data_IF_012340642510
#
_entry.id   IF_012340642510
#
_cell.length_a   1.000
_cell.length_b   1.000
_cell.length_c   1.000
_cell.angle_alpha   90.00
_cell.angle_beta   90.00
_cell.angle_gamma   90.00
#
_symmetry.space_group_name_H-M   'P 1'
#
loop_
_entity.id
_entity.type
_entity.pdbx_description
1 polymer ?
#
# COMPACT_ATOMS: atom_id res chain seq x y z
N UNK A 1 -49.89 1.54 31.25
CA UNK A 1 -48.89 1.13 32.00
C UNK A 1 -47.59 0.69 31.34
N UNK A 2 -47.47 1.99 31.29
CA UNK A 2 -45.71 2.02 30.74
C UNK A 2 -44.58 1.72 31.82
N UNK A 3 -43.86 0.91 32.38
CA UNK A 3 -42.64 1.24 33.16
C UNK A 3 -42.13 0.07 33.07
N UNK A 4 -42.09 -0.91 32.09
CA UNK A 4 -41.04 -1.75 32.39
C UNK A 4 -40.02 -1.82 31.37
N UNK A 5 -39.75 -1.51 30.25
CA UNK A 5 -38.97 -1.28 29.50
C UNK A 5 -37.79 -0.01 29.35
N UNK A 6 -38.30 0.96 30.07
CA UNK A 6 -37.45 2.06 30.16
C UNK A 6 -36.31 1.69 31.25
N UNK A 7 -35.99 0.88 32.35
CA UNK A 7 -34.94 0.62 33.19
C UNK A 7 -34.14 -0.41 32.93
N UNK A 8 -34.05 -1.18 31.44
CA UNK A 8 -32.81 -1.84 30.84
C UNK A 8 -31.72 -0.87 30.22
N UNK A 9 -32.25 0.14 29.89
CA UNK A 9 -30.80 1.64 29.25
C UNK A 9 -30.22 2.44 30.09
N UNK A 10 -30.71 2.11 31.61
CA UNK A 10 -29.88 3.28 32.41
C UNK A 10 -28.75 2.53 32.66
N UNK A 11 -28.41 1.39 32.99
CA UNK A 11 -27.32 0.42 33.35
C UNK A 11 -26.54 0.59 32.85
N UNK A 12 -26.10 0.96 31.27
CA UNK A 12 -25.11 0.53 30.12
C UNK A 12 -24.14 1.75 30.28
N UNK A 13 -24.90 3.09 30.45
CA UNK A 13 -24.02 4.21 30.68
C UNK A 13 -22.85 4.54 31.84
N UNK A 14 -23.13 3.81 33.14
CA UNK A 14 -22.87 4.15 34.29
C UNK A 14 -21.24 3.80 34.22
N UNK A 15 -21.12 3.17 33.32
CA UNK A 15 -19.48 2.10 33.35
C UNK A 15 -18.25 2.11 33.22
N UNK A 16 -18.20 3.69 32.38
CA UNK A 16 -17.08 4.45 31.62
C UNK A 16 -17.13 5.84 32.24
N UNK A 17 -17.48 6.18 33.39
CA UNK A 17 -17.17 7.39 34.30
C UNK A 17 -16.47 7.54 35.36
N UNK A 18 -15.52 6.90 35.23
CA UNK A 18 -14.67 6.81 36.08
C UNK A 18 -12.97 6.29 36.46
N UNK A 19 -11.80 6.70 35.54
CA UNK A 19 -11.01 7.34 36.33
C UNK A 19 -9.97 8.05 35.64
N UNK A 20 -9.64 9.05 36.30
CA UNK A 20 -7.95 9.99 36.14
C UNK A 20 -7.79 10.59 35.01
N UNK A 21 -8.09 11.48 34.58
CA UNK A 21 -7.58 12.91 34.42
C UNK A 21 -5.93 13.09 35.17
N UNK A 22 -4.88 13.36 34.21
CA UNK A 22 -3.54 13.30 34.51
C UNK A 22 -3.49 15.14 33.86
N UNK A 23 -3.47 16.40 34.50
CA UNK A 23 -2.76 17.55 33.67
C UNK A 23 -1.71 17.60 34.47
N UNK A 24 -0.69 18.33 32.99
CA UNK A 24 0.53 19.17 32.84
C UNK A 24 0.99 19.58 33.82
N UNK A 25 2.26 19.15 34.11
CA UNK A 25 3.44 19.33 35.35
C UNK A 25 4.69 19.70 33.68
N UNK A 26 5.28 20.81 33.71
CA UNK A 26 6.67 20.87 32.93
C UNK A 26 7.47 20.66 33.96
N UNK A 27 9.22 20.54 33.73
CA UNK A 27 10.32 20.41 34.10
C UNK A 27 11.36 19.63 32.79
N UNK A 28 12.28 20.38 32.82
CA UNK A 28 12.88 20.27 31.65
C UNK A 28 14.30 19.61 32.55
N UNK A 29 15.03 18.96 31.63
CA UNK A 29 16.58 18.48 31.34
C UNK A 29 16.90 17.45 32.38
N UNK A 30 18.41 16.95 32.24
CA UNK A 30 18.53 16.16 31.07
C UNK A 30 19.85 14.65 31.90
N UNK A 31 19.78 13.40 31.66
CA UNK A 31 20.66 12.56 31.74
C UNK A 31 20.72 11.55 30.91
N UNK A 32 21.98 11.30 30.02
CA UNK A 32 23.11 10.60 29.52
C UNK A 32 23.02 9.44 30.52
N UNK A 33 22.62 8.10 29.54
CA UNK A 33 22.80 7.01 29.92
C UNK A 33 23.63 6.04 29.08
N UNK A 34 25.41 5.97 29.78
CA UNK A 34 26.49 5.51 29.31
C UNK A 34 26.15 3.91 29.15
N UNK A 35 27.21 2.82 28.86
CA UNK A 35 27.22 1.84 28.02
C UNK A 35 27.21 0.84 28.99
N UNK A 36 27.01 -0.47 28.63
CA UNK A 36 26.85 -1.80 28.84
C UNK A 36 26.11 -2.73 29.24
N UNK A 37 25.25 -3.46 28.76
CA UNK A 37 25.00 -4.83 28.71
C UNK A 37 24.79 -5.55 30.16
N UNK A 38 23.49 -6.03 30.39
CA UNK A 38 23.09 -7.15 31.27
C UNK A 38 21.68 -7.72 30.77
N UNK A 39 21.35 -8.71 30.23
CA UNK A 39 20.06 -9.80 30.20
C UNK A 39 18.66 -9.16 29.90
N UNK A 40 18.29 -9.57 28.76
CA UNK A 40 17.26 -10.80 28.67
C UNK A 40 16.46 -11.21 28.90
N UNK A 41 14.96 -11.11 28.19
CA UNK A 41 13.64 -11.31 28.28
C UNK A 41 12.76 -10.45 28.70
N UNK A 42 11.82 -9.96 27.83
CA UNK A 42 10.93 -9.45 27.34
C UNK A 42 10.19 -10.10 26.16
N UNK A 43 10.25 -11.23 26.21
CA UNK A 43 8.81 -11.95 24.83
C UNK A 43 8.06 -13.10 25.64
N UNK A 44 6.73 -12.42 25.83
CA UNK A 44 5.96 -13.25 26.27
C UNK A 44 4.74 -12.09 27.10
N UNK A 45 3.82 -11.60 26.30
CA UNK A 45 2.32 -11.20 26.40
C UNK A 45 1.86 -11.56 25.40
N UNK A 46 1.63 -13.14 26.02
CA UNK A 46 0.78 -13.78 24.87
C UNK A 46 -0.82 -14.13 26.20
N UNK A 47 -1.81 -13.82 26.60
CA UNK A 47 -3.05 -13.49 27.22
C UNK A 47 -3.44 -14.98 26.67
N UNK A 48 -3.53 -16.05 27.68
CA UNK A 48 -4.20 -17.56 27.75
C UNK A 48 -5.04 -16.79 28.45
N UNK A 49 -6.37 -16.95 27.86
CA UNK A 49 -8.17 -16.71 28.54
C UNK A 49 -8.35 -18.55 28.40
N UNK A 50 -7.83 -18.93 29.29
CA UNK A 50 -8.78 -20.31 29.81
C UNK A 50 -9.26 -20.36 30.67
N UNK A 51 -10.46 -20.05 30.69
CA UNK A 51 -11.61 -20.34 32.10
C UNK A 51 -12.88 -20.32 31.36
N UNK A 52 -13.43 -21.69 30.78
CA UNK A 52 -14.68 -21.89 30.60
C UNK A 52 -15.14 -22.52 32.17
N UNK A 53 -15.97 -21.96 32.39
CA UNK A 53 -16.92 -22.33 33.35
C UNK A 53 -18.14 -23.22 32.69
N UNK A 54 -18.22 -24.44 32.73
CA UNK A 54 -19.30 -25.37 32.67
C UNK A 54 -20.60 -24.83 33.14
N UNK A 55 -21.44 -23.52 32.55
CA UNK A 55 -22.97 -23.93 33.53
C UNK A 55 -23.81 -24.80 32.81
N UNK A 56 -24.09 -25.77 33.40
CA UNK A 56 -25.52 -26.74 33.06
C UNK A 56 -26.70 -25.75 33.32
N UNK A 57 -27.32 -24.99 32.31
CA UNK A 57 -28.86 -24.38 32.26
C UNK A 57 -29.63 -25.59 31.92
N UNK A 58 -30.21 -26.21 33.06
CA UNK A 58 -31.72 -26.80 32.03
C UNK A 58 -33.12 -26.11 32.13
N UNK A 59 -33.48 -25.92 30.69
CA UNK A 59 -34.43 -25.20 31.03
C UNK A 59 -34.95 -25.09 29.64
N UNK A 60 -36.21 -26.14 29.46
CA UNK A 60 -37.17 -26.06 28.40
C UNK A 60 -37.53 -24.82 27.24
N UNK A 61 -37.34 -24.14 26.53
CA UNK A 61 -38.33 -23.40 25.78
C UNK A 61 -38.24 -23.18 24.23
N UNK A 62 -39.34 -23.32 23.78
CA UNK A 62 -39.50 -22.90 22.25
C UNK A 62 -38.55 -22.74 20.79
N UNK A 63 -39.01 -23.66 20.03
CA UNK A 63 -38.63 -23.42 18.85
C UNK A 63 -38.98 -22.35 18.18
N UNK A 64 -38.28 -21.27 17.50
CA UNK A 64 -38.43 -20.01 17.19
C UNK A 64 -37.51 -18.92 17.55
N UNK A 65 -36.24 -19.45 16.96
CA UNK A 65 -35.75 -17.93 16.09
C UNK A 65 -34.89 -18.40 15.53
N UNK A 66 -34.94 -17.88 13.97
CA UNK A 66 -34.62 -18.11 12.93
C UNK A 66 -33.13 -17.22 12.60
N UNK A 67 -32.47 -17.65 12.94
CA UNK A 67 -30.66 -17.35 12.91
C UNK A 67 -30.49 -16.30 11.25
N UNK A 68 -30.63 -15.02 11.71
CA UNK A 68 -30.01 -14.60 10.38
C UNK A 68 -28.60 -14.58 10.66
N UNK A 69 -28.10 -15.27 9.77
CA UNK A 69 -26.49 -15.50 10.18
C UNK A 69 -26.34 -13.93 8.67
N UNK A 70 -26.14 -13.48 9.69
CA UNK A 70 -25.07 -11.98 9.07
C UNK A 70 -23.89 -12.69 8.80
N UNK A 71 -23.65 -12.14 7.51
CA UNK A 71 -22.38 -12.75 6.63
C UNK A 71 -21.13 -12.07 7.92
N UNK A 72 -20.08 -12.25 8.57
CA UNK A 72 -19.51 -11.44 9.14
C UNK A 72 -18.64 -11.11 7.63
N UNK A 73 -18.78 -10.22 7.45
CA UNK A 73 -17.36 -9.54 6.11
C UNK A 73 -16.22 -9.68 6.53
N UNK A 74 -15.75 -11.17 6.28
CA UNK A 74 -14.20 -10.97 6.37
C UNK A 74 -13.11 -9.75 6.30
N UNK A 75 -12.33 -9.33 6.71
CA UNK A 75 -11.65 -8.01 6.54
C UNK A 75 -10.89 -8.03 5.51
N UNK A 76 -11.41 -7.31 4.82
CA UNK A 76 -10.44 -7.42 2.94
C UNK A 76 -9.14 -7.67 3.39
N UNK A 77 -8.67 -8.61 2.60
CA UNK A 77 -7.33 -8.99 2.84
C UNK A 77 -5.94 -7.16 2.39
N UNK A 78 -5.63 -6.83 3.19
CA UNK A 78 -4.38 -5.78 3.01
C UNK A 78 -3.96 -6.05 1.14
N UNK A 79 -3.50 -5.50 0.70
CA UNK A 79 -2.20 -6.15 -0.37
C UNK A 79 -0.98 -6.60 0.08
N UNK A 80 -0.94 -7.22 -0.57
CA UNK A 80 0.32 -8.20 -0.56
C UNK A 80 1.24 -7.97 -0.85
N UNK A 81 1.46 -7.23 -2.26
CA UNK A 81 2.25 -6.62 -2.68
C UNK A 81 1.66 -5.24 -3.42
N UNK A 82 2.64 -4.47 -3.96
CA UNK A 82 3.10 -3.02 -4.88
C UNK A 82 3.53 -2.93 -5.66
N UNK A 83 3.58 -2.20 -6.78
CA UNK A 83 3.97 -1.88 -8.27
C UNK A 83 3.49 -0.34 -8.05
N UNK A 84 5.34 -0.30 -8.27
CA UNK A 84 5.18 1.87 -8.07
C UNK A 84 5.68 1.79 -9.78
N UNK A 85 4.39 2.24 -10.74
CA UNK A 85 4.67 3.07 -11.44
C UNK A 85 5.07 4.40 -11.53
N UNK A 86 6.23 4.61 -12.46
CA UNK A 86 6.78 5.60 -12.40
C UNK A 86 6.22 6.52 -14.15
N UNK A 87 6.36 7.80 -13.94
CA UNK A 87 5.83 8.61 -15.33
C UNK A 87 6.91 9.32 -15.56
N UNK A 88 7.84 9.00 -16.07
CA UNK A 88 9.38 8.89 -17.13
C UNK A 88 9.16 10.62 -17.09
N UNK A 89 8.09 11.38 -17.81
CA UNK A 89 8.40 12.61 -18.20
C UNK A 89 8.79 13.77 -16.90
N UNK A 90 7.62 13.31 -16.07
CA UNK A 90 7.52 13.91 -14.94
C UNK A 90 9.26 14.04 -14.14
N UNK A 91 9.51 12.86 -13.59
CA UNK A 91 10.40 12.27 -13.09
C UNK A 91 11.79 12.78 -14.46
N UNK A 92 12.32 12.78 -15.21
CA UNK A 92 12.66 13.10 -15.68
C UNK A 92 13.11 14.54 -16.01
N UNK A 93 12.28 15.02 -15.54
CA UNK A 93 12.20 16.86 -15.90
C UNK A 93 12.52 17.21 -14.39
N UNK A 94 11.95 17.04 -13.53
CA UNK A 94 12.54 16.87 -12.31
C UNK A 94 13.69 16.67 -11.58
N UNK A 95 14.14 15.78 -12.19
CA UNK A 95 15.80 15.48 -11.54
C UNK A 95 16.63 15.32 -13.17
N UNK A 96 17.61 16.39 -13.25
CA UNK A 96 18.19 16.41 -13.97
C UNK A 96 19.42 15.05 -14.01
N UNK A 97 19.52 14.40 -13.01
CA UNK A 97 20.46 13.47 -12.81
C UNK A 97 20.27 12.42 -13.37
N UNK A 98 19.13 12.18 -14.12
CA UNK A 98 18.40 11.04 -14.45
C UNK A 98 18.20 10.93 -16.04
N UNK A 99 18.44 12.18 -16.62
CA UNK A 99 18.38 12.36 -18.06
C UNK A 99 19.11 11.68 -18.81
N UNK A 100 20.22 10.82 -18.52
CA UNK A 100 21.15 9.97 -19.49
C UNK A 100 20.60 8.71 -19.09
N UNK A 101 19.32 8.59 -18.31
CA UNK A 101 18.84 6.81 -18.30
C UNK A 101 18.09 6.68 -19.49
N UNK A 102 17.81 5.34 -20.07
CA UNK A 102 17.37 5.35 -20.98
C UNK A 102 15.93 5.21 -21.10
N UNK A 103 15.41 5.28 -20.02
CA UNK A 103 13.73 6.17 -19.95
C UNK A 103 13.20 6.82 -20.11
N UNK A 104 14.44 8.20 -20.21
CA UNK A 104 14.39 9.61 -19.93
C UNK A 104 14.71 9.66 -21.51
N UNK A 105 15.86 8.88 -22.30
CA UNK A 105 16.04 9.35 -23.66
C UNK A 105 15.18 8.42 -24.87
N UNK A 106 14.19 7.37 -24.63
CA UNK A 106 13.73 6.35 -25.71
C UNK A 106 12.07 7.01 -25.37
N UNK A 107 11.89 8.10 -24.37
CA UNK A 107 11.07 8.90 -24.08
C UNK A 107 9.35 8.10 -23.69
N UNK A 108 9.73 6.82 -22.91
CA UNK A 108 8.52 5.94 -22.50
C UNK A 108 7.93 6.69 -21.64
N UNK A 109 6.41 7.19 -21.76
CA UNK A 109 5.49 7.34 -20.96
C UNK A 109 5.49 7.23 -19.54
N UNK A 110 5.90 5.91 -19.52
CA UNK A 110 5.89 4.79 -18.31
C UNK A 110 6.53 3.52 -18.47
N UNK A 111 7.29 3.85 -16.73
CA UNK A 111 7.90 2.38 -16.62
C UNK A 111 7.36 2.35 -15.18
N UNK A 112 8.46 0.64 -14.62
CA UNK A 112 8.31 0.36 -13.82
C UNK A 112 9.31 0.76 -12.67
N UNK A 113 9.34 1.38 -11.70
CA UNK A 113 10.00 1.69 -10.61
C UNK A 113 10.50 0.54 -9.61
N UNK A 114 9.60 0.26 -8.75
CA UNK A 114 9.59 -0.73 -8.01
C UNK A 114 8.68 -1.89 -7.91
N UNK A 115 8.84 -3.36 -7.49
CA UNK A 115 7.56 -4.17 -7.22
C UNK A 115 7.95 -4.77 -5.63
N UNK A 116 7.30 -4.44 -4.60
CA UNK A 116 7.65 -5.22 -3.03
C UNK A 116 6.68 -6.01 -3.08
N UNK A 117 6.83 -6.58 -2.68
CA UNK A 117 5.90 -8.03 -1.81
C UNK A 117 6.49 -7.95 -0.15
N UNK A 118 5.25 -7.45 0.96
CA UNK A 118 5.34 -7.62 1.96
C UNK A 118 5.71 -9.00 2.84
N UNK A 119 6.02 -8.73 4.14
CA UNK A 119 6.18 -9.89 4.75
C UNK A 119 7.06 -11.25 4.41
N UNK A 120 7.88 -10.98 3.64
CA UNK A 120 8.88 -11.66 2.94
C UNK A 120 10.60 -11.48 4.03
N UNK A 121 11.21 -12.98 4.31
CA UNK A 121 12.28 -12.47 4.41
C UNK A 121 13.41 -11.92 3.00
N UNK A 122 14.19 -11.29 3.05
CA UNK A 122 15.32 -11.48 1.89
C UNK A 122 16.45 -12.44 2.25
N UNK A 123 16.67 -12.73 0.38
CA UNK A 123 17.80 -14.05 0.38
C UNK A 123 18.71 -13.01 0.12
N UNK A 124 20.18 -13.97 0.00
CA UNK A 124 21.42 -13.24 -0.40
C UNK A 124 21.73 -13.52 -2.38
N UNK A 125 20.83 -14.49 -2.88
CA UNK A 125 20.67 -13.98 -3.95
C UNK A 125 20.80 -13.11 -4.85
N UNK A 126 21.72 -13.28 -6.14
CA UNK A 126 22.49 -12.35 -6.88
C UNK A 126 20.85 -12.23 -8.00
N UNK A 127 21.41 -11.18 -8.74
CA UNK A 127 20.58 -10.79 -10.29
C UNK A 127 21.19 -11.73 -11.45
N UNK A 128 20.30 -12.90 -11.86
CA UNK A 128 20.48 -13.23 -13.05
C UNK A 128 19.10 -13.46 -13.91
N UNK A 129 19.38 -13.24 -15.10
CA UNK A 129 18.72 -13.04 -16.12
C UNK A 129 19.20 -13.69 -17.46
N UNK A 130 18.61 -14.40 -18.35
CA UNK A 130 19.20 -14.63 -19.66
C UNK A 130 18.96 -13.31 -20.28
N UNK A 131 19.84 -13.32 -21.51
CA UNK A 131 19.30 -12.31 -22.82
C UNK A 131 17.94 -12.27 -23.00
N UNK A 132 17.63 -13.04 -23.49
CA UNK A 132 15.71 -12.93 -23.50
C UNK A 132 14.69 -12.52 -22.70
N UNK A 133 15.03 -13.31 -21.43
CA UNK A 133 14.15 -11.96 -20.32
C UNK A 133 14.70 -10.67 -19.97
N UNK A 134 15.95 -10.31 -20.04
CA UNK A 134 16.76 -9.41 -20.25
C UNK A 134 15.67 -8.35 -21.49
N UNK A 135 15.81 -8.51 -22.47
CA UNK A 135 15.09 -7.98 -23.41
C UNK A 135 13.02 -7.97 -23.22
N UNK A 136 12.64 -8.26 -22.68
CA UNK A 136 11.13 -8.59 -22.63
C UNK A 136 10.84 -7.72 -21.69
N UNK A 137 12.10 -7.88 -20.33
CA UNK A 137 11.86 -6.79 -19.19
C UNK A 137 12.25 -5.35 -19.24
N UNK A 138 13.10 -5.03 -20.82
CA UNK A 138 13.52 -4.05 -20.90
C UNK A 138 12.25 -2.91 -21.63
N UNK A 139 11.02 -3.66 -21.89
CA UNK A 139 9.81 -2.61 -22.35
C UNK A 139 8.90 -2.08 -21.47
N UNK A 140 9.49 -2.26 -20.11
CA UNK A 140 8.67 -1.79 -18.48
C UNK A 140 9.55 -1.43 -17.66
N UNK A 141 11.10 -2.09 -17.57
CA UNK A 141 12.20 -1.66 -17.07
C UNK A 141 13.26 -1.28 -18.07
N UNK A 142 13.36 -0.26 -19.24
CA UNK A 142 14.41 0.00 -20.23
C UNK A 142 15.62 -0.05 -19.54
N UNK A 143 16.23 0.47 -18.40
CA UNK A 143 17.47 0.36 -18.25
C UNK A 143 17.79 -1.10 -17.46
N UNK A 144 19.14 -1.22 -17.67
CA UNK A 144 19.61 -2.18 -16.74
C UNK A 144 20.31 -2.47 -15.72
N UNK A 145 20.86 -1.45 -15.17
CA UNK A 145 21.35 -0.88 -13.89
C UNK A 145 20.12 -0.78 -12.99
N UNK A 146 18.56 -0.02 -13.47
CA UNK A 146 17.80 0.10 -12.62
C UNK A 146 17.22 -1.55 -12.07
N UNK A 147 17.31 -2.16 -13.52
CA UNK A 147 17.18 -4.04 -12.74
C UNK A 147 17.58 -4.23 -11.96
N UNK A 148 18.61 -4.47 -11.71
CA UNK A 148 19.63 -4.98 -10.99
C UNK A 148 19.45 -3.99 -9.23
N UNK A 149 19.20 -3.22 -9.42
CA UNK A 149 18.92 -2.19 -8.33
C UNK A 149 17.65 -2.21 -7.77
N UNK A 150 16.84 -2.65 -8.26
CA UNK A 150 15.13 -3.35 -8.37
C UNK A 150 15.26 -4.38 -7.57
N UNK A 151 16.09 -5.68 -8.69
CA UNK A 151 16.43 -6.76 -7.87
C UNK A 151 17.11 -6.72 -5.84
N UNK A 152 18.28 -5.59 -6.09
CA UNK A 152 19.04 -5.53 -4.68
C UNK A 152 18.21 -5.41 -3.95
N UNK A 153 17.36 -4.37 -4.17
CA UNK A 153 16.28 -3.29 -2.85
C UNK A 153 14.83 -4.24 -2.71
N UNK A 154 14.34 -4.85 -3.47
CA UNK A 154 12.94 -5.62 -3.50
C UNK A 154 12.83 -6.88 -3.74
N UNK A 155 13.67 -7.44 -4.91
CA UNK A 155 13.15 -8.15 -5.77
C UNK A 155 13.91 -9.58 -4.27
N UNK A 156 15.05 -9.63 -3.78
CA UNK A 156 15.41 -10.58 -3.29
C UNK A 156 14.47 -11.07 -2.30
N UNK A 157 13.90 -9.83 -1.50
CA UNK A 157 12.86 -9.70 -0.57
C UNK A 157 11.38 -10.02 -0.82
N UNK A 158 11.57 -10.78 -1.85
CA UNK A 158 9.89 -11.12 -2.57
C UNK A 158 9.53 -13.00 -2.94
N UNK A 159 10.39 -13.71 -1.83
CA UNK A 159 10.43 -15.01 -1.86
C UNK A 159 10.84 -15.74 -3.48
N UNK A 160 10.50 -14.73 -4.42
CA UNK A 160 10.64 -15.36 -6.01
C UNK A 160 12.18 -15.43 -6.31
N UNK A 161 12.55 -16.41 -7.36
CA UNK A 161 14.07 -16.56 -7.84
C UNK A 161 13.78 -14.98 -8.73
N UNK A 162 15.19 -14.51 -9.94
CA UNK A 162 15.09 -13.13 -10.13
C UNK A 162 13.65 -13.57 -11.65
N UNK A 163 14.15 -13.88 -12.63
CA UNK A 163 13.51 -14.43 -13.46
C UNK A 163 11.75 -14.35 -13.40
N UNK A 164 11.35 -15.57 -12.12
CA UNK A 164 9.90 -15.17 -11.58
C UNK A 164 9.16 -13.33 -11.12
N UNK A 165 10.72 -13.19 -10.32
CA UNK A 165 10.14 -11.71 -10.16
C UNK A 165 9.96 -10.32 -11.19
N UNK A 166 10.52 -10.40 -11.96
CA UNK A 166 10.30 -9.64 -13.62
C UNK A 166 9.49 -10.19 -14.32
N UNK A 167 9.05 -11.37 -14.42
CA UNK A 167 8.35 -11.99 -15.37
C UNK A 167 6.54 -11.82 -14.40
N UNK A 168 6.43 -11.46 -13.34
CA UNK A 168 5.44 -10.77 -12.72
C UNK A 168 5.35 -9.59 -12.87
N UNK A 169 6.53 -9.02 -12.38
CA UNK A 169 6.33 -7.25 -13.07
C UNK A 169 5.74 -6.77 -14.34
N UNK A 170 6.17 -7.94 -15.25
CA UNK A 170 6.07 -7.72 -16.37
C UNK A 170 4.24 -7.88 -16.93
N UNK A 171 4.17 -9.04 -16.05
CA UNK A 171 2.49 -9.63 -16.45
C UNK A 171 1.80 -8.48 -15.44
N UNK A 172 1.76 -7.86 -14.32
CA UNK A 172 1.10 -6.65 -13.46
C UNK A 172 1.02 -5.47 -14.30
N UNK A 173 2.15 -5.09 -15.06
CA UNK A 173 2.36 -4.18 -15.98
C UNK A 173 1.24 -4.09 -17.27
N UNK A 174 1.75 -4.91 -17.62
CA UNK A 174 0.73 -5.71 -19.07
C UNK A 174 -0.97 -5.32 -18.57
N UNK A 175 -1.28 -5.75 -17.33
CA UNK A 175 -2.62 -5.83 -17.06
C UNK A 175 -3.10 -4.58 -16.92
N UNK A 176 -2.21 -3.76 -16.24
CA UNK A 176 -2.36 -2.26 -15.97
C UNK A 176 -2.79 -1.25 -17.13
N UNK A 177 -4.19 -1.03 -17.36
CA UNK A 177 -4.26 -0.07 -18.23
C UNK A 177 -4.12 1.71 -17.87
N UNK A 178 -3.41 2.54 -17.98
CA UNK A 178 -3.09 3.68 -18.15
C UNK A 178 -4.33 4.66 -19.10
N UNK A 179 -4.72 5.93 -18.35
CA UNK A 179 -4.83 6.93 -19.01
C UNK A 179 -4.31 7.20 -20.25
N UNK A 180 -4.59 7.63 -21.59
CA UNK A 180 -3.62 7.51 -23.01
C UNK A 180 -3.51 9.02 -23.21
N UNK A 181 -3.59 9.86 -21.85
CA UNK A 181 -3.09 11.54 -22.09
C UNK A 181 -1.71 10.89 -21.33
N UNK A 182 -1.45 10.63 -20.62
CA UNK A 182 0.20 9.57 -20.10
C UNK A 182 0.64 10.04 -21.40
N UNK A 183 0.80 8.89 -22.44
CA UNK A 183 0.69 8.65 -23.69
C UNK A 183 1.38 9.39 -24.86
N UNK A 184 -0.13 10.67 -24.90
CA UNK A 184 -0.28 11.81 -25.50
C UNK A 184 1.16 12.31 -26.03
N UNK A 185 2.02 12.49 -25.15
CA UNK A 185 3.17 13.74 -25.15
C UNK A 185 3.15 14.92 -25.04
N UNK A 186 1.82 15.56 -23.97
CA UNK A 186 1.45 16.90 -23.90
C UNK A 186 1.39 17.00 -22.40
N UNK A 187 1.62 18.22 -21.94
CA UNK A 187 0.89 18.16 -20.01
C UNK A 187 -0.13 18.66 -20.36
N UNK A 188 -0.80 17.97 -19.40
CA UNK A 188 -2.24 18.31 -18.70
C UNK A 188 -2.61 18.82 -17.15
N UNK A 189 -3.41 19.62 -16.54
CA UNK A 189 -3.82 19.43 -15.47
C UNK A 189 -5.12 18.84 -15.28
N UNK A 190 -5.19 17.76 -14.33
CA UNK A 190 -6.01 17.17 -13.84
C UNK A 190 -6.56 17.58 -12.30
N UNK A 191 -7.85 17.21 -12.42
CA UNK A 191 -8.77 17.24 -11.34
C UNK A 191 -8.38 15.88 -10.68
N UNK A 192 -7.73 15.16 -9.36
CA UNK A 192 -7.33 14.08 -8.89
C UNK A 192 -8.75 12.63 -9.11
N UNK A 193 -9.48 13.20 -8.92
CA UNK A 193 -11.19 12.07 -8.63
C UNK A 193 -11.50 12.21 -10.15
N UNK A 194 -10.92 13.08 -11.48
CA UNK A 194 -10.76 13.00 -12.67
C UNK A 194 -10.02 11.86 -12.85
N UNK A 195 -8.89 12.08 -12.92
CA UNK A 195 -8.16 11.03 -13.08
C UNK A 195 -7.98 9.65 -12.51
N UNK A 196 -8.74 9.81 -11.03
CA UNK A 196 -9.40 8.17 -10.37
C UNK A 196 -10.26 7.76 -11.06
N UNK A 197 -11.33 8.15 -11.67
CA UNK A 197 -12.44 7.77 -12.20
C UNK A 197 -12.09 7.11 -13.34
N UNK A 198 -11.22 7.77 -14.39
CA UNK A 198 -10.41 7.11 -15.43
C UNK A 198 -9.78 5.69 -15.47
N UNK A 199 -8.58 5.91 -14.11
CA UNK A 199 -7.93 4.62 -13.93
C UNK A 199 -9.20 3.45 -13.64
N UNK A 200 -10.45 4.23 -12.62
CA UNK A 200 -10.92 2.99 -12.92
C UNK A 200 -11.69 2.52 -13.26
N UNK A 201 -12.23 3.56 -14.38
CA UNK A 201 -13.18 2.37 -15.66
C UNK A 201 -12.21 1.72 -16.30
N UNK A 202 -10.99 2.15 -17.02
CA UNK A 202 -9.78 1.39 -17.84
C UNK A 202 -9.09 -0.08 -17.06
N UNK A 203 -9.98 -0.25 -15.83
CA UNK A 203 -9.35 -1.76 -15.06
C UNK A 203 -10.37 -1.97 -14.31
N UNK A 204 -11.35 -3.36 -14.51
CA UNK A 204 -12.02 -3.75 -13.93
C UNK A 204 -11.29 -4.48 -12.72
N UNK A 205 -12.08 -4.67 -11.85
CA UNK A 205 -11.80 -5.04 -10.08
C UNK A 205 -10.97 -3.94 -9.79
N UNK A 206 -10.23 -3.21 -10.26
CA UNK A 206 -9.57 -1.83 -9.19
C UNK A 206 -10.58 -1.24 -8.56
N UNK A 207 -10.69 -1.03 -7.15
CA UNK A 207 -11.28 0.21 -5.96
C UNK A 207 -10.48 1.21 -6.36
N UNK A 208 -10.97 2.69 -5.78
CA UNK A 208 -10.59 3.51 -5.45
C UNK A 208 -9.37 3.33 -4.23
N UNK A 209 -9.24 2.18 -3.56
CA UNK A 209 -8.38 2.32 -2.62
C UNK A 209 -7.33 1.34 -2.90
N UNK A 210 -7.75 0.82 -4.29
CA UNK A 210 -6.02 0.20 -4.82
C UNK A 210 -4.83 0.88 -5.28
N UNK A 211 -5.13 2.47 -5.43
CA UNK A 211 -3.85 2.56 -5.83
C UNK A 211 -3.62 4.14 -5.10
N UNK A 212 -2.74 4.71 -5.32
CA UNK A 212 -1.97 5.84 -4.94
C UNK A 212 -1.16 6.41 -5.53
N UNK A 213 -1.53 7.99 -5.38
CA UNK A 213 -0.41 9.10 -6.25
C UNK A 213 0.29 9.47 -5.37
N UNK A 214 1.51 10.00 -6.31
CA UNK A 214 2.05 10.40 -5.41
C UNK A 214 3.05 11.25 -6.49
N UNK A 215 2.89 12.86 -5.76
CA UNK A 215 3.45 13.83 -6.80
C UNK A 215 4.53 14.41 -6.19
N UNK A 216 5.09 15.66 -6.91
CA UNK A 216 6.71 16.34 -6.79
C UNK A 216 6.23 17.91 -6.82
N UNK A 217 6.90 18.58 -6.09
CA UNK A 217 6.63 19.80 -6.67
C UNK A 217 7.45 20.58 -7.86
N UNK A 218 7.45 20.93 -8.80
CA UNK A 218 8.29 21.54 -9.78
C UNK A 218 8.87 22.96 -8.66
N UNK A 219 9.97 23.74 -9.84
CA UNK A 219 9.98 24.82 -9.62
C UNK A 219 9.22 25.59 -9.27
N UNK A 220 8.30 25.51 -10.07
CA UNK A 220 7.20 26.60 -10.02
C UNK A 220 6.07 26.59 -9.40
N UNK A 221 6.11 25.40 -8.05
CA UNK A 221 5.30 25.35 -6.81
C UNK A 221 4.18 24.40 -7.23
N UNK A 222 4.24 24.08 -8.23
CA UNK A 222 3.27 23.02 -9.08
C UNK A 222 3.21 21.72 -8.81
N UNK A 223 2.21 20.78 -8.00
CA UNK A 223 1.94 19.51 -8.11
C UNK A 223 2.33 18.65 -9.31
N UNK A 224 3.28 18.08 -9.73
CA UNK A 224 3.00 17.13 -10.58
C UNK A 224 3.27 15.62 -10.02
N UNK A 225 2.37 14.83 -10.88
CA UNK A 225 2.21 13.67 -10.72
C UNK A 225 3.60 12.60 -10.87
N UNK A 226 4.33 11.79 -10.62
CA UNK A 226 5.99 11.18 -10.27
C UNK A 226 5.27 9.87 -10.48
N UNK A 227 4.57 9.25 -9.62
CA UNK A 227 4.58 7.94 -9.17
C UNK A 227 2.82 7.74 -9.07
N UNK A 228 2.34 6.05 -9.57
CA UNK A 228 1.50 5.44 -9.33
C UNK A 228 1.30 4.77 -9.06
N UNK A 229 1.39 3.90 -7.29
CA UNK A 229 1.90 3.25 -6.78
C UNK A 229 0.40 2.65 -6.95
N UNK A 230 -0.04 0.83 -7.42
CA UNK A 230 -1.28 0.11 -7.72
C UNK A 230 -0.77 -1.34 -6.34
N UNK A 231 -1.74 -1.56 -5.84
CA UNK A 231 -1.65 -2.87 -4.54
C UNK A 231 -2.35 -4.11 -5.45
N UNK A 232 -1.99 -5.32 -4.97
CA UNK A 232 -2.20 -6.53 -5.64
C UNK A 232 -2.22 -7.33 -4.19
N UNK A 233 -2.92 -8.61 -4.32
CA UNK A 233 -3.16 -9.58 -3.19
C UNK A 233 -2.10 -10.36 -4.20
N UNK A 234 -2.01 -11.52 -3.10
CA UNK A 234 -1.28 -12.75 -3.35
C UNK A 234 -1.53 -13.43 -4.79
N UNK A 235 -2.48 -13.24 -5.86
CA UNK A 235 -2.91 -14.02 -6.82
C UNK A 235 -2.91 -12.54 -7.99
N UNK A 236 -2.37 -11.71 -7.70
CA UNK A 236 -1.94 -10.54 -8.43
C UNK A 236 -3.47 -10.09 -8.93
N UNK A 237 -4.34 -10.15 -8.09
CA UNK A 237 -5.85 -9.09 -8.59
C UNK A 237 -5.60 -8.00 -8.07
N UNK A 238 -6.33 -6.84 -8.16
CA UNK A 238 -6.42 -5.47 -7.43
C UNK A 238 -6.54 -5.34 -6.18
N UNK A 239 -6.17 -4.82 -5.25
CA UNK A 239 -6.32 -5.26 -3.92
C UNK A 239 -6.32 -4.03 -3.14
N UNK A 240 -6.71 -3.73 -1.73
CA UNK A 240 -6.61 -2.35 -0.82
C UNK A 240 -4.91 -2.14 -0.71
N UNK A 241 -4.73 -1.00 -1.28
CA UNK A 241 -3.55 -0.67 -0.25
C UNK A 241 -3.80 -0.68 1.21
N UNK A 242 -2.45 -1.25 2.00
CA UNK A 242 -2.68 -1.13 3.27
C UNK A 242 -2.11 0.23 3.97
N UNK A 243 -1.82 1.27 3.40
CA UNK A 243 -1.86 2.30 3.51
C UNK A 243 -2.24 3.43 2.34
N UNK A 244 -3.38 4.23 2.58
CA UNK A 244 -3.72 5.41 1.91
C UNK A 244 -3.03 6.54 2.34
N UNK A 245 -1.56 6.65 0.61
CA UNK A 245 -0.93 8.30 0.90
C UNK A 245 -1.57 8.78 0.22
N UNK A 246 -2.36 10.28 0.22
CA UNK A 246 -2.56 11.55 -0.11
C UNK A 246 -1.40 12.07 -0.63
N UNK A 247 -0.46 12.05 -1.48
CA UNK A 247 0.92 12.74 -1.67
C UNK A 247 0.59 13.58 -2.76
N UNK A 248 -0.75 13.20 -3.48
CA UNK A 248 -1.33 14.91 -4.49
C UNK A 248 -2.20 15.76 -4.22
N UNK A 249 -1.94 16.57 -4.35
CA UNK A 249 -2.86 18.26 -4.53
C UNK A 249 -4.18 17.66 -5.14
N UNK A 250 -5.57 17.90 -4.97
CA UNK A 250 -6.68 17.99 -5.54
C UNK A 250 -6.86 17.80 -7.22
N UNK A 251 -6.07 19.05 -7.65
CA UNK A 251 -5.57 19.33 -9.00
C UNK A 251 -3.66 18.77 -9.02
N UNK A 252 -3.27 18.06 -9.85
CA UNK A 252 -2.13 18.19 -10.66
C UNK A 252 -1.85 18.44 -11.65
N UNK A 253 -0.66 18.46 -12.17
CA UNK A 253 0.12 18.35 -13.44
C UNK A 253 0.25 17.07 -14.06
N UNK A 254 -0.01 16.64 -14.89
CA UNK A 254 0.56 15.29 -15.95
C UNK A 254 1.49 15.74 -16.71
N UNK A 255 2.84 15.81 -16.54
CA UNK A 255 3.78 15.93 -17.78
C UNK A 255 4.05 15.01 -18.72
N UNK A 256 4.22 16.02 -20.11
CA UNK A 256 3.66 15.11 -21.56
C UNK A 256 5.05 14.76 -21.78
N UNK A 257 5.78 14.15 -22.98
CA UNK A 257 7.15 14.00 -23.41
C UNK A 257 7.74 16.25 -23.76
N UNK A 258 8.98 15.36 -23.64
CA UNK A 258 9.84 16.98 -23.77
C UNK A 258 9.69 17.31 -25.52
#
# INVERSE_FOLDING_TARGET
>A
MLSSCLKTLLDFTNLHAASHAVKWASLQFPLQFKDDKAAANLASLVINSSHQKRAKFSGYLSLSCLAVMGTIATPAAHADSVLGVELSPAVCKLNPYMGNLRQCIEGNPMTVNFYRVANQSCSNSRYSMSPLQEKITSKVIPDGNIRKNIWQQYGRCSGLSTPNYFRTINSLASQLKLPKELSSGRSYRFASSGFSRQLLSLNPGMKPNSFNFFCQKNSAGQSVLTYINVCYDNNGRFAQCATRSYACASQFLIDGNY
#
